data_IF_393623107435
#
_entry.id   IF_393623107435
#
_cell.length_a   1.000
_cell.length_b   1.000
_cell.length_c   1.000
_cell.angle_alpha   90.00
_cell.angle_beta   90.00
_cell.angle_gamma   90.00
#
_symmetry.space_group_name_H-M   'P 1'
#
loop_
_entity.id
_entity.type
_entity.pdbx_description
1 polymer ?
#
# COMPACT_ATOMS: atom_id res chain seq x y z
N UNK A 1 -20.16 42.42 -3.08
CA UNK A 1 -18.53 42.22 -2.06
C UNK A 1 -19.52 40.92 -1.37
N UNK A 2 -20.46 40.68 -0.50
CA UNK A 2 -21.71 39.95 0.21
C UNK A 2 -21.36 38.19 -0.39
N UNK A 3 -21.77 38.85 -1.62
CA UNK A 3 -22.37 37.58 -2.35
C UNK A 3 -20.68 36.81 -3.02
N UNK A 4 -19.62 37.08 -2.57
CA UNK A 4 -18.03 36.76 -3.47
C UNK A 4 -17.46 35.83 -1.86
N UNK A 5 -18.23 36.52 -0.97
CA UNK A 5 -17.87 35.77 0.55
C UNK A 5 -18.37 34.70 0.98
N UNK A 6 -20.13 34.97 1.02
CA UNK A 6 -21.16 33.61 0.69
C UNK A 6 -20.87 32.31 -0.45
N UNK A 7 -20.20 32.87 -0.85
CA UNK A 7 -20.04 31.54 -2.04
C UNK A 7 -18.55 30.87 -1.70
N UNK A 8 -17.54 31.63 -0.98
CA UNK A 8 -16.34 31.45 -0.69
C UNK A 8 -16.67 30.49 0.59
N UNK A 9 -17.11 31.00 1.33
CA UNK A 9 -17.68 30.38 2.47
C UNK A 9 -18.35 29.01 2.64
N UNK A 10 -19.59 29.14 1.94
CA UNK A 10 -20.12 27.46 1.23
C UNK A 10 -19.34 26.40 0.62
N UNK A 11 -18.19 26.83 -0.02
CA UNK A 11 -17.11 26.42 -0.77
C UNK A 11 -16.63 25.44 0.10
N UNK A 12 -16.01 26.30 1.32
CA UNK A 12 -15.52 25.71 2.46
C UNK A 12 -16.03 24.81 3.69
N UNK A 13 -16.94 25.18 3.39
CA UNK A 13 -18.03 24.53 4.58
C UNK A 13 -18.12 22.93 3.88
N UNK A 14 -18.77 22.94 2.47
CA UNK A 14 -18.32 21.36 1.74
C UNK A 14 -17.29 20.79 1.82
N UNK A 15 -16.00 21.51 1.66
CA UNK A 15 -14.78 21.04 1.66
C UNK A 15 -13.92 20.29 3.31
N UNK A 16 -14.70 21.30 4.31
CA UNK A 16 -14.89 21.05 5.53
C UNK A 16 -15.82 19.88 5.67
N UNK A 17 -17.14 19.88 5.40
CA UNK A 17 -17.56 18.44 5.50
C UNK A 17 -17.50 16.97 4.87
N UNK A 18 -16.82 17.70 3.72
CA UNK A 18 -16.33 16.37 3.01
C UNK A 18 -14.81 15.97 3.63
N UNK A 19 -13.94 16.39 3.97
CA UNK A 19 -12.95 16.59 5.06
C UNK A 19 -13.39 15.34 6.25
N UNK A 20 -14.41 15.87 7.59
CA UNK A 20 -14.90 15.18 8.02
C UNK A 20 -15.76 13.93 7.86
N UNK A 21 -16.26 13.80 6.82
CA UNK A 21 -16.78 12.35 6.51
C UNK A 21 -15.73 11.03 6.07
N UNK A 22 -14.70 11.76 5.50
CA UNK A 22 -13.65 10.79 5.49
C UNK A 22 -12.93 10.60 6.44
N UNK A 23 -12.87 11.16 7.32
CA UNK A 23 -11.56 11.95 8.87
C UNK A 23 -12.29 10.90 10.23
N UNK A 24 -13.29 10.85 10.16
CA UNK A 24 -13.77 9.67 11.40
C UNK A 24 -13.73 8.52 10.69
N UNK A 25 -13.84 7.98 9.76
CA UNK A 25 -13.63 6.65 8.71
C UNK A 25 -12.54 6.09 8.60
N UNK A 26 -11.30 6.53 9.72
CA UNK A 26 -9.93 6.13 9.35
C UNK A 26 -9.66 4.84 10.71
N UNK A 27 -10.88 4.97 11.47
CA UNK A 27 -11.08 3.46 12.20
C UNK A 27 -11.36 2.06 11.88
N UNK A 28 -11.65 2.44 10.20
CA UNK A 28 -12.21 1.12 9.31
C UNK A 28 -10.99 0.62 8.59
N UNK A 29 -9.57 1.19 7.98
CA UNK A 29 -8.67 1.62 7.21
C UNK A 29 -8.46 -0.23 7.87
N UNK A 30 -8.66 -1.47 6.64
CA UNK A 30 -8.08 -2.70 6.77
C UNK A 30 -7.48 -3.60 5.74
N UNK A 31 -6.59 -4.25 5.51
CA UNK A 31 -5.70 -4.77 4.41
C UNK A 31 -7.33 -5.46 4.07
N UNK A 32 -6.97 -5.83 1.95
CA UNK A 32 -7.84 -7.03 1.30
C UNK A 32 -7.04 -6.80 0.20
N UNK A 33 -6.71 -8.60 -0.11
CA UNK A 33 -5.91 -8.97 -0.76
C UNK A 33 -6.34 -8.99 -2.62
N UNK A 34 -5.23 -8.51 -3.35
CA UNK A 34 -5.98 -7.90 -4.76
C UNK A 34 -5.03 -9.16 -5.36
N UNK A 35 -3.90 -10.26 -4.80
CA UNK A 35 -3.33 -10.87 -5.19
C UNK A 35 -3.20 -12.27 -4.56
N UNK A 36 -4.13 -12.97 -4.62
CA UNK A 36 -4.82 -14.30 -3.70
C UNK A 36 -3.88 -15.42 -4.25
N UNK A 37 -3.28 -16.74 -3.81
CA UNK A 37 -2.14 -17.82 -4.11
C UNK A 37 -3.37 -18.87 -4.26
N UNK A 38 -3.73 -19.53 -5.52
CA UNK A 38 -4.79 -20.64 -5.43
C UNK A 38 -3.82 -21.81 -5.03
N UNK A 39 -4.98 -22.93 -4.51
CA UNK A 39 -4.10 -24.06 -3.60
C UNK A 39 -4.09 -25.06 -5.11
N UNK A 40 -4.37 -24.74 -6.78
CA UNK A 40 -3.56 -25.55 -7.74
C UNK A 40 -2.49 -26.11 -7.77
N UNK A 41 -2.09 -27.05 -8.56
CA UNK A 41 -1.20 -27.54 -8.22
C UNK A 41 -0.30 -27.62 -9.82
N UNK A 42 0.58 -26.66 -9.99
CA UNK A 42 1.03 -25.88 -9.24
C UNK A 42 0.48 -24.27 -9.11
N UNK A 43 0.32 -23.66 -7.55
CA UNK A 43 0.10 -22.30 -7.26
C UNK A 43 0.11 -21.58 -8.28
N UNK A 44 -1.12 -20.92 -8.47
CA UNK A 44 -0.90 -20.12 -9.27
C UNK A 44 -1.58 -18.59 -8.88
N UNK A 45 -0.58 -17.48 -8.69
CA UNK A 45 -1.19 -16.12 -8.43
C UNK A 45 -2.16 -15.71 -9.17
N UNK A 46 -3.70 -15.43 -8.50
CA UNK A 46 -4.87 -14.94 -9.14
C UNK A 46 -5.33 -13.26 -8.92
N UNK A 47 -5.40 -12.28 -9.70
CA UNK A 47 -5.54 -11.31 -9.66
C UNK A 47 -6.89 -11.12 -9.30
N UNK A 48 -7.28 -10.45 -8.16
CA UNK A 48 -8.55 -10.32 -7.75
C UNK A 48 -8.79 -9.05 -8.39
N UNK A 49 -9.32 -8.86 -9.71
CA UNK A 49 -9.33 -7.11 -10.45
C UNK A 49 -10.83 -6.57 -9.75
N UNK A 50 -11.55 -7.47 -9.40
CA UNK A 50 -12.75 -6.93 -9.00
C UNK A 50 -12.73 -5.94 -7.66
N UNK A 51 -11.99 -6.47 -6.64
CA UNK A 51 -11.37 -6.09 -5.65
C UNK A 51 -10.75 -4.45 -5.86
N UNK A 52 -10.25 -4.67 -6.28
CA UNK A 52 -9.14 -3.54 -7.16
C UNK A 52 -9.97 -2.33 -7.77
N UNK A 53 -11.05 -2.76 -8.30
CA UNK A 53 -11.11 -2.30 -9.43
C UNK A 53 -12.59 -1.28 -8.34
N UNK A 54 -13.27 -1.97 -7.28
CA UNK A 54 -13.94 -1.69 -6.35
C UNK A 54 -13.12 -0.65 -5.62
N UNK A 55 -12.04 -0.92 -4.86
CA UNK A 55 -11.22 -0.11 -3.84
C UNK A 55 -10.88 1.17 -4.95
N UNK A 56 -10.55 1.18 -6.27
CA UNK A 56 -9.85 2.33 -6.94
C UNK A 56 -10.93 3.51 -7.60
N UNK A 57 -11.89 2.53 -8.23
CA UNK A 57 -12.80 3.15 -8.32
C UNK A 57 -13.60 4.16 -7.68
N UNK A 58 -14.03 3.81 -6.32
CA UNK A 58 -14.36 4.78 -5.26
C UNK A 58 -13.77 6.05 -5.84
N UNK A 59 -12.55 6.41 -5.90
CA UNK A 59 -11.37 7.60 -5.31
C UNK A 59 -11.20 7.73 -7.10
N UNK A 60 -12.12 7.49 -7.94
CA UNK A 60 -11.38 7.99 -9.72
C UNK A 60 -11.60 9.45 -9.83
N UNK A 61 -11.91 9.90 -9.66
CA UNK A 61 -12.02 11.86 -9.01
C UNK A 61 -10.65 12.43 -8.57
N UNK A 62 -10.27 11.32 -7.84
CA UNK A 62 -8.61 11.58 -7.21
C UNK A 62 -7.24 11.39 -8.32
N UNK A 63 -6.22 12.08 -8.24
CA UNK A 63 -5.07 11.56 -8.59
C UNK A 63 -4.59 10.60 -6.91
N UNK A 64 -4.19 9.56 -8.11
CA UNK A 64 -3.92 7.94 -7.29
C UNK A 64 -2.38 7.52 -7.14
N UNK A 65 -1.94 7.17 -5.35
CA UNK A 65 -0.95 7.18 -5.50
C UNK A 65 -0.31 5.76 -4.16
N UNK A 66 0.10 4.65 -4.87
CA UNK A 66 0.28 3.39 -4.65
C UNK A 66 1.60 3.35 -4.46
N UNK A 67 1.75 3.38 -2.40
CA UNK A 67 2.93 2.99 -1.73
C UNK A 67 3.07 1.48 -1.32
N UNK A 68 4.41 1.09 -2.69
CA UNK A 68 4.28 -0.58 -1.92
C UNK A 68 5.56 -0.74 -1.17
N UNK A 69 6.01 -1.54 -0.22
CA UNK A 69 6.88 -2.34 0.49
C UNK A 69 6.93 -3.66 0.04
N UNK A 70 8.12 -3.66 -0.94
CA UNK A 70 8.74 -4.74 -1.22
C UNK A 70 10.03 -5.50 -0.36
N UNK A 71 10.24 -6.63 -0.68
CA UNK A 71 11.50 -7.78 0.05
C UNK A 71 11.11 -9.05 0.71
N UNK A 72 12.55 -9.54 1.12
CA UNK A 72 12.90 -10.30 1.88
C UNK A 72 11.70 -11.06 3.12
N UNK A 73 10.89 -12.36 2.93
CA UNK A 73 10.00 -12.55 3.94
C UNK A 73 10.91 -12.85 5.55
N UNK A 74 9.95 -11.38 6.28
CA UNK A 74 10.14 -11.28 7.76
C UNK A 74 10.89 -10.21 7.69
N UNK A 75 11.13 -9.45 6.65
CA UNK A 75 12.05 -8.35 6.55
C UNK A 75 11.49 -7.21 7.63
N UNK A 76 10.36 -7.21 8.10
CA UNK A 76 9.24 -6.21 8.86
C UNK A 76 8.79 -5.48 8.16
N UNK A 77 8.52 -6.26 6.91
CA UNK A 77 7.43 -4.82 5.90
C UNK A 77 6.27 -4.63 6.35
N UNK A 78 5.33 -5.84 6.79
CA UNK A 78 3.80 -5.45 7.26
C UNK A 78 4.37 -4.40 8.66
N UNK A 79 5.34 -4.30 9.40
CA UNK A 79 5.35 -3.65 10.77
C UNK A 79 5.72 -2.33 10.13
N UNK A 80 6.70 -1.71 9.21
CA UNK A 80 6.94 -0.78 8.74
C UNK A 80 5.50 -0.26 8.02
N UNK A 81 4.58 -0.84 7.47
CA UNK A 81 3.56 -0.50 6.88
C UNK A 81 2.69 -0.06 7.96
N UNK A 82 2.52 -0.48 8.92
CA UNK A 82 1.43 -0.19 9.81
C UNK A 82 1.96 0.96 11.22
N UNK A 83 3.29 0.81 11.21
CA UNK A 83 3.85 2.71 11.21
C UNK A 83 3.58 3.32 10.48
N UNK A 84 3.76 3.42 8.96
CA UNK A 84 3.18 4.35 7.92
C UNK A 84 1.87 4.43 8.59
N UNK A 85 0.64 3.25 8.50
CA UNK A 85 -0.73 3.69 8.35
C UNK A 85 -0.92 4.56 9.94
N UNK A 86 -0.53 4.22 11.16
CA UNK A 86 -0.19 5.05 12.42
C UNK A 86 0.10 6.45 12.19
N UNK A 87 0.98 6.26 11.52
CA UNK A 87 1.38 8.25 11.62
C UNK A 87 0.20 8.91 10.45
N UNK A 88 -0.30 8.36 9.41
CA UNK A 88 -0.76 8.78 8.44
C UNK A 88 -2.62 9.09 8.80
N UNK A 89 -2.63 7.94 9.74
CA UNK A 89 -4.39 8.56 10.79
C UNK A 89 -4.27 8.95 11.64
N UNK A 90 -2.92 9.47 12.31
CA UNK A 90 -2.82 10.38 12.81
C UNK A 90 -3.26 11.79 12.29
N UNK A 91 -2.75 11.93 11.28
CA UNK A 91 -2.47 13.26 10.27
C UNK A 91 -1.28 13.93 10.59
N UNK A 92 -0.23 12.62 10.62
CA UNK A 92 1.25 13.10 10.38
C UNK A 92 1.84 14.31 11.40
N UNK A 93 1.62 13.79 12.47
CA UNK A 93 2.13 14.92 13.80
C UNK A 93 3.26 14.83 13.76
N UNK A 94 4.22 16.15 14.91
CA UNK A 94 5.75 15.63 14.49
C UNK A 94 5.92 15.06 15.64
N UNK A 95 5.05 14.38 17.19
CA UNK A 95 5.31 13.65 17.99
C UNK A 95 4.69 12.48 18.05
N UNK A 96 4.56 11.89 16.31
CA UNK A 96 3.14 10.80 16.38
C UNK A 96 3.41 9.49 16.83
N UNK A 97 4.81 8.90 17.19
CA UNK A 97 5.31 8.13 17.95
C UNK A 97 5.49 7.69 19.51
N UNK A 98 4.57 7.77 20.33
CA UNK A 98 4.51 7.75 21.79
C UNK A 98 5.39 6.22 22.40
N UNK A 99 5.90 5.91 23.31
CA UNK A 99 6.37 4.88 23.79
C UNK A 99 5.02 3.61 24.19
N UNK A 100 3.67 4.43 24.52
CA UNK A 100 3.07 3.62 25.20
C UNK A 100 1.47 3.20 24.11
N UNK A 101 1.96 3.74 22.69
CA UNK A 101 1.10 3.69 21.56
C UNK A 101 1.15 2.03 21.07
N UNK A 102 0.22 1.68 20.95
CA UNK A 102 -0.41 0.04 20.45
C UNK A 102 -0.06 0.48 18.78
N UNK A 103 0.69 -0.03 18.89
CA UNK A 103 0.28 -0.11 16.86
C UNK A 103 -1.07 -0.30 16.32
N UNK A 104 -1.12 0.52 15.06
CA UNK A 104 -2.39 0.16 14.34
C UNK A 104 -1.96 -1.34 14.14
N UNK A 105 -3.24 -2.38 13.15
CA UNK A 105 -3.23 -3.64 13.35
C UNK A 105 -3.71 -3.31 11.69
N UNK A 106 -3.30 -3.07 10.84
CA UNK A 106 -3.88 -2.90 9.19
C UNK A 106 -3.59 -3.88 8.41
N UNK A 107 -1.90 -3.73 8.41
CA UNK A 107 -1.61 -5.50 7.83
C UNK A 107 -1.03 -6.76 9.40
N UNK A 108 -1.73 -7.57 8.73
CA UNK A 108 -1.48 -9.26 9.83
C UNK A 108 -0.56 -8.96 9.72
N UNK A 109 0.34 -9.12 10.98
CA UNK A 109 1.91 -9.56 11.08
C UNK A 109 1.87 -10.26 12.53
N UNK A 110 2.68 -10.98 12.49
CA UNK A 110 2.72 -11.64 13.95
C UNK A 110 4.26 -12.28 13.97
N UNK A 111 5.31 -11.77 15.20
CA UNK A 111 6.47 -12.60 15.55
C UNK A 111 6.31 -14.43 15.63
N UNK A 112 6.61 -15.00 14.50
CA UNK A 112 6.02 -16.37 14.45
C UNK A 112 6.77 -16.96 12.85
N UNK A 113 7.02 -18.30 13.23
CA UNK A 113 7.57 -19.04 12.01
C UNK A 113 6.81 -19.19 10.57
N UNK A 114 5.42 -18.83 10.68
CA UNK A 114 4.29 -18.77 10.03
C UNK A 114 3.89 -18.09 8.92
N UNK A 115 4.50 -17.74 7.33
CA UNK A 115 4.37 -17.04 6.63
C UNK A 115 2.43 -16.12 6.66
N UNK A 116 2.18 -15.31 7.03
CA UNK A 116 0.91 -15.29 6.65
C UNK A 116 0.12 -14.23 5.66
N UNK A 117 1.19 -13.19 5.04
CA UNK A 117 0.92 -12.40 3.51
C UNK A 117 1.07 -13.67 2.17
N UNK A 118 -0.15 -13.79 1.81
CA UNK A 118 0.18 -14.68 0.57
C UNK A 118 -0.35 -14.02 -0.42
N UNK A 119 0.38 -13.54 -1.19
CA UNK A 119 0.19 -12.63 -3.21
C UNK A 119 0.46 -11.14 -2.24
N UNK A 120 -0.38 -10.48 -3.09
CA UNK A 120 -0.42 -9.10 -2.12
C UNK A 120 -1.65 -8.52 -1.75
N UNK A 121 -1.52 -7.67 -0.89
CA UNK A 121 -2.45 -7.12 -0.27
C UNK A 121 -2.32 -5.10 -0.20
N UNK A 122 -3.54 -4.64 -0.28
CA UNK A 122 -3.53 -3.20 -0.22
C UNK A 122 -4.49 -2.62 0.95
N UNK A 123 -4.26 -1.31 1.15
CA UNK A 123 -5.66 -0.93 2.13
C UNK A 123 -6.54 -0.57 1.64
N UNK A 124 -7.94 -0.56 2.16
CA UNK A 124 -9.36 -1.55 1.97
C UNK A 124 -9.76 0.72 1.24
N UNK A 125 -8.90 1.30 1.88
CA UNK A 125 -9.31 2.60 1.39
C UNK A 125 -7.83 3.49 1.43
N UNK A 126 -8.08 4.66 0.95
CA UNK A 126 -6.85 5.81 0.74
C UNK A 126 -6.95 6.60 2.21
N UNK A 127 -5.30 7.63 2.67
CA UNK A 127 -4.92 8.15 2.85
C UNK A 127 -5.16 9.48 2.61
N UNK A 128 -6.02 10.21 2.44
CA UNK A 128 -5.86 11.75 1.76
C UNK A 128 -4.87 11.90 2.20
N UNK A 129 -4.42 12.99 1.03
CA UNK A 129 -3.20 14.07 1.30
C UNK A 129 -3.24 14.81 0.44
N UNK A 130 -2.90 16.07 0.70
CA UNK A 130 -2.65 17.35 0.29
C UNK A 130 -0.95 17.64 -0.74
N UNK A 131 -0.72 17.44 -1.97
CA UNK A 131 -0.01 17.53 -2.26
C UNK A 131 0.95 18.90 -2.49
N UNK A 132 2.25 19.32 -3.11
CA UNK A 132 2.34 20.32 -2.87
C UNK A 132 1.88 21.17 -3.97
N UNK A 133 0.85 21.05 -5.01
CA UNK A 133 0.18 22.29 -5.64
C UNK A 133 -0.81 21.85 -4.72
N UNK A 134 -1.54 22.15 -3.62
CA UNK A 134 -2.79 21.82 -3.04
C UNK A 134 -3.72 21.11 -3.39
N UNK A 135 -3.42 20.05 -4.54
CA UNK A 135 -4.78 18.80 -4.96
C UNK A 135 -4.14 17.31 -4.17
N UNK A 136 -5.81 17.31 -3.70
CA UNK A 136 -6.11 15.96 -2.94
C UNK A 136 -5.69 14.67 -3.42
N UNK A 137 -4.85 13.93 -3.06
CA UNK A 137 -4.46 12.54 -3.26
C UNK A 137 -4.78 11.60 -2.34
N UNK A 138 -5.33 10.39 -3.21
CA UNK A 138 -5.65 9.48 -2.84
C UNK A 138 -4.98 8.33 -2.55
N UNK A 139 -3.17 8.21 -1.11
CA UNK A 139 -2.70 7.19 -1.26
C UNK A 139 -2.60 6.00 -0.49
N UNK A 140 -3.03 4.71 -1.11
CA UNK A 140 -2.53 3.63 -0.76
C UNK A 140 -1.85 3.30 -0.15
N UNK A 141 -1.44 1.97 0.68
CA UNK A 141 -0.35 1.19 1.12
C UNK A 141 -0.98 -0.06 0.28
N UNK A 142 0.35 -0.48 0.12
CA UNK A 142 0.73 -2.08 -0.18
C UNK A 142 1.72 -2.85 0.16
N UNK A 143 1.16 -4.18 1.13
CA UNK A 143 2.18 -4.79 1.12
C UNK A 143 1.98 -5.98 0.55
N UNK A 144 3.29 -6.43 0.00
CA UNK A 144 3.63 -7.70 -0.69
C UNK A 144 4.06 -8.95 0.28
N UNK A 145 3.92 -10.41 -0.38
CA UNK A 145 4.38 -11.60 -0.02
C UNK A 145 6.15 -10.90 0.03
N UNK A 146 7.00 -11.68 1.06
CA UNK A 146 8.17 -11.53 0.79
C UNK A 146 8.61 -12.91 -0.07
N UNK A 147 9.71 -12.62 -1.08
CA UNK A 147 10.17 -13.22 -2.03
C UNK A 147 10.81 -14.40 -1.64
N UNK A 148 11.05 -14.67 -0.13
CA UNK A 148 11.62 -16.41 -0.09
C UNK A 148 10.88 -16.71 0.86
N UNK A 149 9.69 -17.50 1.14
CA UNK A 149 9.02 -18.28 1.62
C UNK A 149 8.81 -19.86 1.13
N UNK A 150 9.77 -20.82 1.94
CA UNK A 150 9.83 -21.87 1.49
C UNK A 150 8.54 -23.28 0.55
N UNK A 151 7.80 -22.34 -0.25
CA UNK A 151 6.73 -22.51 -0.52
C UNK A 151 6.40 -22.01 -1.88
N UNK A 152 6.93 -20.93 -2.61
CA UNK A 152 7.12 -20.39 -3.47
C UNK A 152 8.27 -20.84 -5.03
N UNK A 153 7.14 -21.06 -6.12
CA UNK A 153 8.66 -20.62 -6.95
C UNK A 153 9.08 -19.29 -7.57
N UNK A 154 10.16 -19.60 -7.83
CA UNK A 154 11.05 -18.23 -8.36
C UNK A 154 10.25 -17.24 -9.38
N UNK A 155 9.43 -18.42 -10.26
CA UNK A 155 7.69 -17.52 -10.99
C UNK A 155 7.10 -16.79 -10.41
N UNK A 156 6.38 -17.67 -9.64
CA UNK A 156 5.29 -16.99 -8.52
C UNK A 156 5.92 -15.68 -7.78
N UNK A 157 7.26 -15.66 -7.14
CA UNK A 157 7.67 -14.44 -6.87
C UNK A 157 8.08 -13.24 -7.36
N UNK A 158 8.33 -13.73 -8.94
CA UNK A 158 9.12 -13.03 -9.83
C UNK A 158 7.79 -12.13 -10.03
N UNK A 159 6.30 -13.10 -10.46
CA UNK A 159 5.12 -12.47 -10.86
C UNK A 159 4.53 -11.31 -9.72
N UNK A 160 4.52 -11.98 -8.66
CA UNK A 160 4.19 -10.87 -7.69
C UNK A 160 4.74 -9.68 -7.85
N UNK A 161 6.31 -9.92 -7.69
CA UNK A 161 6.94 -8.32 -7.87
C UNK A 161 6.73 -7.39 -9.25
N UNK A 162 6.65 -8.31 -10.24
CA UNK A 162 6.43 -7.66 -11.41
C UNK A 162 5.37 -6.47 -11.19
N UNK A 163 3.83 -7.60 -10.56
CA UNK A 163 2.53 -6.89 -10.79
C UNK A 163 2.30 -5.43 -9.60
N UNK A 164 3.61 -5.81 -8.28
CA UNK A 164 3.70 -4.85 -7.01
C UNK A 164 4.30 -3.65 -7.83
N UNK A 165 5.34 -3.59 -8.42
CA UNK A 165 6.11 -2.52 -9.45
C UNK A 165 4.94 -1.56 -10.54
N UNK A 166 4.69 -2.71 -11.11
CA UNK A 166 3.43 -2.14 -12.36
C UNK A 166 2.80 -1.21 -11.69
N UNK A 167 1.68 -1.57 -10.28
CA UNK A 167 0.54 -0.79 -9.83
C UNK A 167 0.81 0.17 -9.14
N UNK A 168 2.46 0.15 -8.68
CA UNK A 168 2.94 1.00 -7.63
C UNK A 168 3.40 2.25 -7.65
N UNK A 169 3.36 3.45 -7.18
CA UNK A 169 3.78 4.94 -7.89
C UNK A 169 5.14 4.89 -7.10
N UNK A 170 5.35 4.08 -5.76
CA UNK A 170 6.83 4.08 -5.30
C UNK A 170 6.73 3.08 -4.55
N UNK A 171 7.67 2.24 -5.03
CA UNK A 171 8.69 1.25 -4.39
C UNK A 171 9.44 0.91 -3.73
N UNK A 172 9.14 0.47 -2.21
CA UNK A 172 10.12 0.59 -0.87
C UNK A 172 10.74 -0.63 -1.49
N UNK A 173 12.22 -0.83 -1.06
CA UNK A 173 12.89 -2.17 -1.18
C UNK A 173 13.27 -2.21 -0.07
N UNK A 174 12.20 -3.28 0.95
CA UNK A 174 13.08 -3.46 2.26
C UNK A 174 14.33 -4.38 2.54
N UNK A 175 15.30 -4.16 2.97
CA UNK A 175 16.67 -5.09 3.10
C UNK A 175 16.91 -5.23 4.25
N UNK A 176 16.70 -6.01 5.34
CA UNK A 176 16.51 -5.39 6.48
C UNK A 176 18.32 -6.02 7.23
N UNK A 177 18.66 -6.79 6.65
CA UNK A 177 20.70 -6.96 6.33
C UNK A 177 21.55 -5.33 6.69
N UNK A 178 20.68 -4.59 5.75
CA UNK A 178 21.46 -3.26 5.72
C UNK A 178 22.57 -3.52 4.24
N UNK A 179 22.61 -4.74 3.89
CA UNK A 179 23.69 -4.60 2.40
C UNK A 179 22.64 -5.09 1.47
N UNK A 180 23.15 -4.64 0.23
CA UNK A 180 22.13 -4.55 -0.68
C UNK A 180 23.58 -5.95 -1.65
N UNK A 181 22.82 -7.12 -2.04
CA UNK A 181 23.24 -8.44 -2.58
C UNK A 181 23.23 -7.82 -3.84
N UNK A 182 24.05 -9.07 -4.78
CA UNK A 182 23.66 -9.34 -6.05
C UNK A 182 22.25 -9.88 -6.52
N UNK A 183 22.03 -10.84 -5.64
CA UNK A 183 20.63 -11.02 -5.88
C UNK A 183 19.24 -10.57 -5.67
N UNK A 184 19.80 -9.10 -4.56
CA UNK A 184 18.93 -8.11 -4.71
C UNK A 184 18.72 -7.43 -6.11
N UNK A 185 19.76 -7.12 -6.50
CA UNK A 185 19.88 -6.28 -7.78
C UNK A 185 19.45 -7.71 -8.98
N UNK A 186 19.17 -8.91 -8.86
CA UNK A 186 19.52 -9.39 -10.05
C UNK A 186 17.94 -9.70 -10.11
N UNK A 187 17.56 -9.80 -8.69
CA UNK A 187 15.40 -9.62 -8.47
C UNK A 187 15.22 -8.26 -9.33
N UNK A 188 15.62 -7.09 -8.87
CA UNK A 188 15.84 -5.78 -9.63
C UNK A 188 15.75 -6.06 -11.20
N UNK A 189 16.84 -6.83 -11.33
CA UNK A 189 17.31 -6.98 -13.18
C UNK A 189 16.22 -7.33 -13.65
N UNK A 190 15.51 -8.90 -13.05
CA UNK A 190 14.38 -9.74 -13.94
C UNK A 190 13.20 -8.36 -14.35
N UNK A 191 13.03 -7.88 -13.33
CA UNK A 191 11.97 -6.46 -13.51
C UNK A 191 12.02 -5.81 -14.79
N UNK A 192 13.28 -4.97 -15.15
CA UNK A 192 13.39 -4.51 -16.03
C UNK A 192 13.44 -5.00 -17.41
N UNK A 193 13.65 -5.92 -17.44
CA UNK A 193 13.24 -7.59 -18.75
C UNK A 193 12.14 -7.47 -18.67
N UNK A 194 11.46 -7.92 -17.90
CA UNK A 194 9.63 -7.89 -18.21
C UNK A 194 8.66 -6.90 -18.70
N UNK A 195 9.27 -5.54 -17.78
CA UNK A 195 8.63 -4.26 -18.53
C UNK A 195 9.27 -4.28 -19.97
N UNK A 196 10.65 -4.41 -20.38
CA UNK A 196 10.95 -4.15 -21.49
C UNK A 196 10.82 -5.06 -22.92
N UNK A 197 9.95 -5.93 -22.30
CA UNK A 197 9.75 -7.51 -23.53
C UNK A 197 8.17 -7.07 -23.89
N UNK A 198 7.35 -6.10 -23.33
CA UNK A 198 5.92 -5.68 -23.32
C UNK A 198 5.40 -4.44 -24.31
N UNK A 199 6.85 -4.43 -25.38
CA UNK A 199 6.55 -2.70 -26.02
C UNK A 199 6.55 -3.51 -27.50
#
# INVERSE_FOLDING_TARGET
MEHLLSAANASMEKVRKAKARYWDANTDVKSESIVSMNEDKPPKPQVELEVLGRILHEYKDHPVAIISVFGDFRGGKSFLLNLLCQYLMQKQPKDWIKKKDKLVKVFNWRTGTKSHTKGIDITNKPFMLENDKGEEIAVFLMDTQGSFDNKMTAGECSLIFALSILISSVQVYNLPSGLIRESDLQQLGLFLQHANTTV
#
